data_IF_779652015157
#
_entry.id   IF_779652015157
#
_cell.length_a   1.000
_cell.length_b   1.000
_cell.length_c   1.000
_cell.angle_alpha   90.00
_cell.angle_beta   90.00
_cell.angle_gamma   90.00
#
_symmetry.space_group_name_H-M   'P 1'
#
loop_
_entity.id
_entity.type
_entity.pdbx_description
1 polymer ?
#
# COMPACT_ATOMS: atom_id res chain seq x y z
N UNK A 1 -12.90 7.80 -13.16
CA UNK A 1 -12.52 6.34 -13.10
C UNK A 1 -11.81 5.67 -12.93
N UNK A 2 -12.03 4.49 -11.73
CA UNK A 2 -10.74 3.70 -11.22
C UNK A 2 -9.51 3.15 -12.12
N UNK A 3 -8.36 2.90 -11.67
CA UNK A 3 -7.34 1.78 -12.33
C UNK A 3 -8.03 0.63 -12.79
N UNK A 4 -7.87 0.33 -14.56
CA UNK A 4 -8.28 -0.73 -15.19
C UNK A 4 -7.52 -1.99 -15.02
N UNK A 5 -6.12 -2.00 -14.70
CA UNK A 5 -5.24 -3.04 -13.87
C UNK A 5 -5.44 -2.87 -12.64
N UNK A 6 -5.11 -4.10 -12.44
CA UNK A 6 -5.32 -4.06 -10.79
C UNK A 6 -3.81 -5.13 -10.46
N UNK A 7 -3.47 -5.19 -9.13
CA UNK A 7 -2.05 -5.22 -8.75
C UNK A 7 -1.85 -6.90 -8.76
N UNK A 8 -0.91 -7.66 -9.19
CA UNK A 8 -1.23 -9.43 -8.82
C UNK A 8 -1.30 -10.15 -7.85
N UNK A 9 -1.90 -10.83 -7.93
CA UNK A 9 -1.72 -11.96 -6.13
C UNK A 9 -0.63 -12.30 -5.62
N UNK A 10 0.95 -11.78 -6.20
CA UNK A 10 1.55 -11.79 -5.66
C UNK A 10 2.83 -10.39 -6.03
N UNK A 11 3.14 -9.76 -5.09
CA UNK A 11 3.70 -8.02 -6.00
C UNK A 11 4.89 -8.21 -5.82
N UNK A 12 6.34 -7.13 -5.72
CA UNK A 12 7.02 -6.48 -5.95
C UNK A 12 6.99 -5.57 -5.50
N UNK A 13 8.55 -5.14 -4.74
CA UNK A 13 8.68 -3.58 -4.66
C UNK A 13 9.10 -3.20 -6.31
N UNK A 14 8.25 -2.14 -6.63
CA UNK A 14 8.55 -1.41 -8.04
C UNK A 14 7.65 -1.92 -8.86
N UNK A 15 6.48 -3.17 -8.47
CA UNK A 15 5.56 -3.08 -9.47
C UNK A 15 4.34 -2.05 -9.60
N UNK A 16 3.91 -1.80 -10.93
CA UNK A 16 3.21 -0.64 -10.95
C UNK A 16 1.70 -0.93 -11.84
N UNK A 17 0.73 -0.43 -11.76
CA UNK A 17 0.13 -0.48 -12.43
C UNK A 17 -0.23 1.14 -13.23
N UNK A 18 -1.12 1.43 -14.17
CA UNK A 18 -1.12 3.24 -14.69
C UNK A 18 -3.05 3.01 -15.42
N UNK A 19 -3.13 4.58 -15.18
CA UNK A 19 -4.95 4.77 -15.98
C UNK A 19 -4.44 6.26 -16.05
N UNK A 20 -5.00 6.25 -17.17
CA UNK A 20 -5.29 7.35 -18.14
C UNK A 20 -6.14 8.20 -17.89
N UNK A 21 -6.15 9.62 -17.11
CA UNK A 21 -7.48 10.53 -16.89
C UNK A 21 -7.63 11.64 -17.02
N UNK A 22 -8.26 12.66 -17.96
CA UNK A 22 -8.20 13.97 -18.42
C UNK A 22 -7.06 14.38 -19.20
N UNK A 23 -6.26 13.68 -19.68
CA UNK A 23 -5.20 13.82 -20.52
C UNK A 23 -3.97 13.71 -19.89
N UNK A 24 -3.82 13.03 -18.03
CA UNK A 24 -2.84 13.03 -17.34
C UNK A 24 -2.61 11.10 -17.28
N UNK A 25 -1.48 10.63 -17.12
CA UNK A 25 -1.01 9.36 -16.85
C UNK A 25 -0.86 9.31 -15.44
N UNK A 26 -1.73 8.42 -14.78
CA UNK A 26 -1.04 8.58 -13.24
C UNK A 26 -0.37 6.75 -13.09
N UNK A 27 0.27 6.53 -12.34
CA UNK A 27 1.15 5.30 -12.14
C UNK A 27 1.42 5.36 -10.83
N UNK A 28 0.64 4.08 -10.25
CA UNK A 28 0.57 3.30 -9.03
C UNK A 28 1.60 2.76 -8.77
N UNK A 29 2.32 2.91 -8.10
CA UNK A 29 3.70 1.82 -7.82
C UNK A 29 4.00 1.36 -5.96
N UNK A 30 4.50 -0.05 -5.96
CA UNK A 30 4.31 -0.58 -4.62
C UNK A 30 5.70 0.26 -4.10
N UNK A 31 6.16 0.65 -3.23
CA UNK A 31 7.13 1.37 -2.62
C UNK A 31 7.43 0.41 -1.37
N UNK A 32 8.95 -0.64 -0.91
CA UNK A 32 8.61 -0.92 -0.02
C UNK A 32 9.14 -0.22 1.56
N UNK A 33 8.32 -0.35 2.26
CA UNK A 33 8.03 0.21 4.05
C UNK A 33 9.53 -0.03 4.64
N UNK A 34 10.17 0.84 5.06
CA UNK A 34 11.67 0.87 5.72
C UNK A 34 11.53 1.00 7.25
N UNK A 35 10.37 1.03 7.67
CA UNK A 35 10.06 0.74 9.23
C UNK A 35 10.68 -0.29 9.63
N UNK A 36 11.41 -0.91 10.57
CA UNK A 36 11.71 -2.56 10.82
C UNK A 36 10.87 -3.04 11.41
N UNK A 37 9.64 -2.73 12.50
CA UNK A 37 8.86 -3.41 12.97
C UNK A 37 8.00 -4.49 12.24
N UNK A 38 8.68 -5.54 13.13
CA UNK A 38 8.06 -6.61 12.78
C UNK A 38 6.07 -6.72 13.06
N UNK A 39 5.84 -7.76 12.77
CA UNK A 39 4.11 -8.09 12.79
C UNK A 39 3.58 -8.05 13.84
N UNK A 40 4.22 -8.71 14.62
CA UNK A 40 4.25 -9.11 16.30
C UNK A 40 4.83 -7.90 17.64
N UNK A 41 5.72 -6.79 16.82
CA UNK A 41 5.66 -5.59 17.45
C UNK A 41 4.56 -4.39 17.47
N UNK A 42 3.73 -4.55 15.93
CA UNK A 42 2.66 -3.69 15.77
C UNK A 42 1.18 -4.06 15.89
N UNK A 43 0.97 -5.78 16.53
CA UNK A 43 -0.18 -5.80 16.24
C UNK A 43 -0.15 -6.61 18.09
N UNK A 44 -1.60 -5.72 18.50
CA UNK A 44 -1.66 -6.61 19.76
C UNK A 44 -2.13 -7.70 19.98
N UNK A 45 -1.71 -8.75 20.30
CA UNK A 45 -2.82 -10.19 20.48
C UNK A 45 -2.09 -10.81 18.98
N UNK A 46 -1.16 -10.43 18.16
CA UNK A 46 -0.92 -11.37 16.90
C UNK A 46 -0.25 -12.68 17.67
N UNK A 47 0.50 -13.01 18.67
CA UNK A 47 1.02 -14.42 19.30
C UNK A 47 -0.54 -14.75 20.35
N UNK A 48 -0.83 -15.90 19.63
CA UNK A 48 -2.21 -16.62 20.81
C UNK A 48 -1.40 -16.85 22.15
N UNK A 49 -2.20 -16.43 22.94
CA UNK A 49 -2.16 -16.98 24.55
C UNK A 49 -3.21 -17.59 24.91
N UNK A 50 -2.98 -18.17 26.34
CA UNK A 50 -3.77 -18.98 27.26
C UNK A 50 -3.81 -17.99 28.90
N UNK A 51 -3.18 -16.88 28.96
CA UNK A 51 -3.55 -16.32 29.68
C UNK A 51 -4.40 -15.11 29.26
N UNK A 52 -5.53 -15.13 30.87
CA UNK A 52 -6.49 -13.97 30.66
C UNK A 52 -5.91 -12.49 30.25
N UNK A 53 -5.00 -12.02 31.18
CA UNK A 53 -4.36 -11.19 30.64
C UNK A 53 -3.63 -10.63 29.59
N UNK A 54 -3.32 -11.04 28.71
CA UNK A 54 -2.14 -11.04 27.59
C UNK A 54 -3.71 -11.04 26.40
N UNK A 55 -3.00 -9.96 25.50
CA UNK A 55 -3.80 -9.25 24.05
C UNK A 55 -4.77 -10.75 23.14
N UNK A 56 -3.59 -11.83 23.48
CA UNK A 56 -3.84 -12.85 21.94
C UNK A 56 -4.76 -13.96 22.95
N UNK A 57 -5.52 -13.52 24.43
CA UNK A 57 -5.92 -14.73 24.63
C UNK A 57 -7.37 -15.38 23.92
N UNK A 58 -6.87 -16.42 23.88
CA UNK A 58 -7.78 -17.63 22.92
C UNK A 58 -9.19 -17.46 23.67
N UNK A 59 -9.40 -17.25 25.10
CA UNK A 59 -10.50 -17.40 25.54
C UNK A 59 -10.96 -19.15 26.79
N UNK A 60 -11.42 -19.12 27.40
CA UNK A 60 -11.30 -20.53 28.26
C UNK A 60 -13.15 -21.53 27.58
N UNK A 61 -13.44 -21.45 26.49
CA UNK A 61 -14.20 -22.03 25.53
C UNK A 61 -13.91 -23.39 25.67
N UNK A 62 -14.86 -24.03 24.94
CA UNK A 62 -14.70 -25.58 24.61
C UNK A 62 -13.56 -26.26 23.48
N UNK A 63 -12.77 -26.40 23.28
CA UNK A 63 -11.54 -27.07 22.48
C UNK A 63 -10.64 -26.01 23.03
N UNK A 64 -10.57 -25.23 23.88
CA UNK A 64 -9.53 -24.01 23.86
C UNK A 64 -7.71 -24.41 23.64
N UNK A 65 -7.12 -25.61 24.07
CA UNK A 65 -6.30 -26.15 23.33
C UNK A 65 -5.78 -26.48 22.49
N UNK A 66 -6.91 -26.70 21.22
CA UNK A 66 -6.68 -27.08 20.08
C UNK A 66 -6.90 -25.61 19.14
N UNK A 67 -7.81 -24.57 19.36
CA UNK A 67 -8.02 -23.45 19.31
C UNK A 67 -6.79 -23.11 18.86
N UNK A 68 -5.51 -23.16 20.13
CA UNK A 68 -4.66 -22.41 20.63
C UNK A 68 -3.51 -22.78 19.77
N UNK A 69 -3.61 -24.30 19.83
CA UNK A 69 -2.08 -25.08 18.58
C UNK A 69 -2.42 -24.00 16.78
N UNK A 70 -4.08 -24.23 16.91
CA UNK A 70 -4.79 -23.58 15.27
C UNK A 70 -4.05 -22.09 14.91
N UNK A 71 -4.16 -21.56 15.91
CA UNK A 71 -3.88 -19.82 15.74
C UNK A 71 -2.55 -19.83 16.27
N UNK A 72 -1.43 -20.73 17.08
CA UNK A 72 -0.25 -20.78 16.98
C UNK A 72 0.76 -21.04 15.74
N UNK A 73 -0.06 -21.89 15.12
CA UNK A 73 0.27 -22.50 13.65
C UNK A 73 0.56 -21.34 12.88
N UNK A 74 -0.66 -20.34 12.63
CA UNK A 74 -1.50 -19.63 11.62
C UNK A 74 -0.03 -18.80 12.29
N UNK A 75 -0.03 -17.70 13.09
CA UNK A 75 1.23 -16.49 13.87
C UNK A 75 2.09 -17.53 13.40
N UNK A 76 2.49 -18.48 13.51
CA UNK A 76 4.36 -18.98 12.81
C UNK A 76 3.94 -18.74 11.84
N UNK A 77 3.07 -19.12 10.39
CA UNK A 77 3.06 -19.32 8.85
C UNK A 77 3.08 -17.74 8.46
N UNK A 78 2.71 -16.78 9.32
CA UNK A 78 2.26 -15.38 9.19
C UNK A 78 4.02 -15.12 8.98
N UNK A 79 4.78 -14.88 10.91
CA UNK A 79 6.17 -15.09 10.64
C UNK A 79 7.32 -15.58 9.68
N UNK A 80 6.65 -17.03 8.98
CA UNK A 80 7.38 -17.48 7.99
C UNK A 80 7.92 -16.73 7.04
N UNK A 81 6.50 -16.12 6.54
CA UNK A 81 6.34 -15.36 5.44
C UNK A 81 7.43 -13.88 5.73
N UNK A 82 6.89 -13.58 6.83
CA UNK A 82 7.52 -12.01 6.57
C UNK A 82 8.90 -12.32 6.98
N UNK A 83 9.59 -13.41 8.01
CA UNK A 83 10.54 -13.65 7.37
C UNK A 83 12.15 -14.14 6.36
N UNK A 84 10.91 -14.35 5.39
CA UNK A 84 11.49 -14.90 3.82
C UNK A 84 11.28 -13.55 2.96
N UNK A 85 10.41 -12.72 3.51
CA UNK A 85 10.09 -11.41 2.84
C UNK A 85 9.45 -11.46 1.50
N UNK A 86 8.57 -12.65 1.66
CA UNK A 86 7.48 -12.49 0.85
C UNK A 86 6.42 -11.79 1.16
N UNK A 87 5.72 -11.85 2.20
CA UNK A 87 4.97 -10.64 3.44
C UNK A 87 5.77 -9.39 3.70
N UNK A 88 5.16 -8.26 2.99
CA UNK A 88 6.08 -6.74 3.81
C UNK A 88 4.84 -6.15 3.70
N UNK A 89 5.39 -4.70 4.62
CA UNK A 89 4.62 -3.77 4.50
C UNK A 89 4.61 -2.17 3.31
N UNK A 90 4.24 -2.05 2.74
CA UNK A 90 4.45 -0.96 1.81
C UNK A 90 3.77 -0.22 1.89
N UNK A 91 4.22 1.24 0.42
CA UNK A 91 3.79 2.41 0.42
C UNK A 91 3.07 1.89 -1.26
N UNK A 92 2.07 2.54 -1.14
CA UNK A 92 1.19 2.77 -2.69
C UNK A 92 1.48 4.78 -3.20
N UNK A 93 2.22 4.49 -3.77
CA UNK A 93 2.81 5.85 -4.34
C UNK A 93 2.45 6.20 -6.19
N UNK A 94 1.80 7.01 -5.94
CA UNK A 94 1.11 8.24 -7.16
C UNK A 94 2.21 8.68 -7.56
N UNK A 95 2.13 8.53 -8.54
CA UNK A 95 2.97 9.89 -9.49
C UNK A 95 1.87 10.20 -10.89
N UNK A 96 2.13 12.05 -11.23
CA UNK A 96 1.12 12.04 -11.98
C UNK A 96 2.29 13.17 -13.20
N UNK A 97 1.70 12.84 -14.75
CA UNK A 97 2.54 13.11 -15.58
C UNK A 97 1.44 13.44 -16.67
N UNK A 98 2.07 14.54 -17.51
CA UNK A 98 0.86 14.99 -18.78
C UNK A 98 2.07 14.83 -20.27
N UNK A 99 1.82 14.76 -21.19
CA UNK A 99 2.20 14.41 -22.02
C UNK A 99 4.12 13.66 -22.05
N UNK A 100 3.95 13.07 -21.30
CA UNK A 100 5.05 12.00 -21.17
C UNK A 100 5.98 13.19 -20.22
N UNK A 101 5.70 14.36 -19.88
CA UNK A 101 6.42 15.19 -18.70
C UNK A 101 5.83 14.49 -17.21
N UNK A 102 6.71 14.49 -15.96
CA UNK A 102 6.02 13.91 -14.82
C UNK A 102 6.33 15.37 -14.38
N UNK A 103 4.84 15.28 -13.60
CA UNK A 103 4.59 16.88 -13.24
C UNK A 103 5.48 16.58 -11.74
N UNK A 104 4.55 15.64 -10.84
CA UNK A 104 5.11 15.00 -9.73
C UNK A 104 5.58 13.50 -9.49
N UNK A 105 6.76 13.11 -9.23
CA UNK A 105 6.86 11.30 -9.00
C UNK A 105 6.15 11.25 -7.52
N UNK A 106 6.17 12.23 -6.58
CA UNK A 106 5.24 11.70 -5.30
C UNK A 106 4.33 11.94 -4.93
N UNK A 107 3.23 12.27 -5.97
CA UNK A 107 2.11 13.42 -5.85
C UNK A 107 1.23 13.13 -4.74
N UNK A 108 0.73 11.94 -4.07
CA UNK A 108 0.33 11.34 -2.88
C UNK A 108 0.86 10.19 -2.58
N UNK A 109 0.90 9.53 -1.45
CA UNK A 109 1.06 8.17 -1.11
C UNK A 109 0.35 7.47 0.26
N UNK A 110 0.08 6.38 0.07
CA UNK A 110 -0.29 5.60 1.62
C UNK A 110 0.55 4.82 2.02
N UNK A 111 1.26 4.03 3.23
CA UNK A 111 2.19 3.95 3.50
C UNK A 111 1.38 2.58 4.71
N UNK A 112 2.53 1.57 5.48
CA UNK A 112 1.76 0.78 6.29
C UNK A 112 1.06 -0.28 5.67
N UNK A 113 0.54 -0.31 4.37
CA UNK A 113 0.08 -1.00 3.68
C UNK A 113 0.68 -2.38 3.83
N UNK A 114 0.02 -3.69 3.72
CA UNK A 114 0.31 -5.10 3.95
C UNK A 114 0.32 -5.43 2.39
N UNK A 115 1.61 -6.12 2.05
CA UNK A 115 1.96 -6.39 0.58
C UNK A 115 1.72 -8.40 0.46
N UNK A 116 1.28 -8.88 0.09
CA UNK A 116 0.80 -10.51 -0.05
C UNK A 116 0.93 -11.22 1.37
N UNK A 117 0.18 -10.54 2.46
CA UNK A 117 0.16 -11.15 3.44
C UNK A 117 -0.68 -12.52 3.16
N UNK A 118 -0.39 -13.61 3.86
CA UNK A 118 -0.84 -15.14 3.57
C UNK A 118 -2.47 -15.35 3.13
N UNK A 119 -2.35 -16.15 2.15
CA UNK A 119 -4.22 -16.26 1.85
C UNK A 119 -4.90 -14.59 0.87
N UNK A 120 -3.94 -14.02 0.78
CA UNK A 120 -4.34 -12.35 0.45
C UNK A 120 -4.33 -12.55 -0.95
N UNK A 121 -5.19 -11.77 -2.01
CA UNK A 121 -4.82 -11.88 -3.23
C UNK A 121 -4.55 -10.19 -3.84
N UNK A 122 -4.40 -9.46 -2.59
CA UNK A 122 -3.92 -7.86 -2.65
C UNK A 122 -4.62 -7.11 -3.41
N UNK A 123 -5.80 -7.82 -3.84
CA UNK A 123 -6.62 -6.19 -4.36
C UNK A 123 -6.96 -5.46 -3.67
N UNK A 124 -7.24 -5.62 -2.13
CA UNK A 124 -7.04 -4.15 -1.41
C UNK A 124 -6.20 -3.08 -1.65
N UNK A 125 -4.57 -2.95 -2.34
CA UNK A 125 -3.79 -2.70 -2.86
C UNK A 125 -3.81 -1.83 -4.31
N UNK A 126 -4.70 -2.35 -4.89
CA UNK A 126 -5.48 -1.44 -6.06
C UNK A 126 -7.01 -0.64 -5.43
N UNK A 127 -7.65 -0.95 -4.72
CA UNK A 127 -8.56 -0.04 -3.98
C UNK A 127 -8.05 1.08 -3.20
N UNK A 128 -6.58 0.90 -2.31
CA UNK A 128 -5.76 2.09 -2.06
C UNK A 128 -5.62 3.31 -3.26
N UNK A 129 -5.05 2.20 -4.17
CA UNK A 129 -4.62 3.00 -5.49
C UNK A 129 -5.92 3.99 -6.06
N UNK A 130 -7.09 3.43 -5.97
CA UNK A 130 -8.20 3.77 -6.48
C UNK A 130 -8.43 5.62 -5.67
N UNK A 131 -8.14 4.87 -4.23
CA UNK A 131 -8.76 5.37 -2.89
C UNK A 131 -8.19 7.04 -3.28
N UNK A 132 -7.21 7.13 -4.00
CA UNK A 132 -5.66 8.35 -3.55
C UNK A 132 -6.16 9.16 -4.83
N UNK A 133 -6.43 8.07 -6.28
CA UNK A 133 -6.38 8.70 -7.77
C UNK A 133 -6.72 10.33 -7.71
N UNK A 134 -8.44 10.63 -7.19
CA UNK A 134 -8.67 11.92 -7.06
C UNK A 134 -7.68 13.14 -6.98
N UNK A 135 -7.24 12.92 -5.88
CA UNK A 135 -6.20 14.09 -4.95
C UNK A 135 -4.55 13.80 -6.14
N UNK A 136 -4.37 12.82 -6.19
CA UNK A 136 -3.23 12.60 -7.32
C UNK A 136 -3.83 14.01 -8.73
N UNK A 137 -5.02 13.59 -9.77
CA UNK A 137 -5.07 14.45 -10.35
C UNK A 137 -5.36 16.11 -10.04
N UNK A 138 -5.83 16.29 -8.86
CA UNK A 138 -5.82 17.71 -8.33
C UNK A 138 -4.33 18.34 -8.29
N UNK A 139 -3.76 17.53 -7.42
CA UNK A 139 -2.37 17.41 -7.55
C UNK A 139 -1.47 18.00 -9.25
N UNK A 140 -1.78 17.08 -9.92
CA UNK A 140 -1.66 16.88 -11.34
C UNK A 140 -1.63 18.19 -12.26
N UNK A 141 -3.37 18.43 -11.71
CA UNK A 141 -3.79 20.06 -12.36
C UNK A 141 -3.13 21.07 -11.89
N UNK A 142 -3.09 20.87 -10.20
CA UNK A 142 -1.95 22.17 -9.50
C UNK A 142 -1.01 22.54 -10.39
N UNK A 143 0.11 21.64 -10.53
CA UNK A 143 1.19 21.26 -11.41
C UNK A 143 1.19 22.55 -12.95
N UNK A 144 0.05 21.70 -13.51
CA UNK A 144 0.01 22.02 -14.75
C UNK A 144 -0.27 23.17 -14.67
N UNK A 145 -0.66 23.97 -14.12
CA UNK A 145 -1.44 25.09 -14.37
C UNK A 145 -0.50 26.29 -13.56
N UNK A 146 0.59 25.70 -12.55
CA UNK A 146 1.66 26.70 -12.17
C UNK A 146 2.56 26.51 -12.91
N UNK A 147 2.70 25.87 -14.16
CA UNK A 147 4.17 25.96 -14.59
C UNK A 147 3.30 26.89 -16.08
N UNK A 148 2.09 26.39 -16.87
CA UNK A 148 1.74 27.42 -17.56
C UNK A 148 2.05 29.00 -17.15
N UNK A 149 1.41 29.21 -15.88
CA UNK A 149 1.47 30.58 -15.44
C UNK A 149 2.74 31.28 -15.44
N UNK A 150 3.99 30.19 -15.36
CA UNK A 150 5.23 30.56 -14.85
C UNK A 150 5.92 30.75 -16.66
N UNK A 151 5.17 30.24 -17.44
CA UNK A 151 5.93 30.20 -18.36
C UNK A 151 5.33 31.27 -19.79
N UNK A 152 3.94 31.42 -19.44
CA UNK A 152 3.62 32.95 -19.91
C UNK A 152 4.05 33.64 -19.57
N UNK A 153 4.56 33.99 -17.96
CA UNK A 153 5.20 35.22 -17.32
C UNK A 153 6.74 35.56 -17.86
N UNK A 154 7.08 33.86 -18.37
CA UNK A 154 8.49 34.06 -18.69
C UNK A 154 8.62 35.04 -20.52
N UNK A 155 7.60 34.43 -21.18
CA UNK A 155 7.40 35.00 -22.49
C UNK A 155 6.81 36.38 -22.25
N UNK A 156 5.89 36.82 -21.64
CA UNK A 156 5.76 38.18 -21.34
C UNK A 156 6.73 39.43 -20.74
N UNK A 157 8.37 38.49 -20.52
CA UNK A 157 9.66 38.96 -20.01
C UNK A 157 10.53 39.12 -21.46
N UNK A 158 10.46 38.69 -22.14
CA UNK A 158 11.32 38.37 -23.54
C UNK A 158 10.78 39.45 -24.46
#
# INVERSE_FOLDING_TARGET
MAFTERFDTFVCEGDCIACEQDGFRVVARIARDDNPGAPDDRQDGFWPSLYKVAPGFIGSGNNFRERFANAQAEAEAIMEAWRRGDWFYCGIVLSVSLDGIILDEHAISLWGVEANYPDSDNAHLTDAADELLPDALAIGRRAAQRLCATLSNLEARA
#
